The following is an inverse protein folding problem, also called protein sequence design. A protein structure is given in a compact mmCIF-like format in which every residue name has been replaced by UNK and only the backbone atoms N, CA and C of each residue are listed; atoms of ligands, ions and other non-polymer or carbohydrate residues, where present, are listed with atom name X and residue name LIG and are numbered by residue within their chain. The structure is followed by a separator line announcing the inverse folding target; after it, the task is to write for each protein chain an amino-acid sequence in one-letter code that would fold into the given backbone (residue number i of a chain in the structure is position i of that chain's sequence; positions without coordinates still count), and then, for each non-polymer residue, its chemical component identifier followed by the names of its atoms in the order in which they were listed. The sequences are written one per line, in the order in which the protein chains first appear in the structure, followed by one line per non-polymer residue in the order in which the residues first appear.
data_IF_068261115228
#
_entry.id   IF_068261115228
#
_cell.length_a   1.000
_cell.length_b   1.000
_cell.length_c   1.000
_cell.angle_alpha   90.00
_cell.angle_beta   90.00
_cell.angle_gamma   90.00
#
_symmetry.space_group_name_H-M   'P 1'
#
loop_
_entity.id
_entity.type
_entity.pdbx_description
1 polymer ?
#
# COMPACT_ATOMS: atom_id res chain seq x y z
N UNK A 1 7.23 9.31 26.23
CA UNK A 1 8.04 8.97 25.30
C UNK A 1 7.80 9.43 23.87
N UNK A 2 8.42 10.43 23.21
CA UNK A 2 8.27 10.83 22.33
C UNK A 2 8.91 9.79 21.20
N UNK A 3 8.25 9.16 20.06
CA UNK A 3 9.26 8.49 19.36
C UNK A 3 10.33 9.81 18.38
N UNK A 4 11.44 8.94 18.70
CA UNK A 4 12.40 9.96 17.69
C UNK A 4 11.84 10.74 16.33
N UNK A 5 12.08 12.05 15.98
CA UNK A 5 11.87 12.42 14.79
C UNK A 5 12.52 12.01 13.89
N UNK A 6 11.88 11.59 12.66
CA UNK A 6 13.06 10.93 11.70
C UNK A 6 13.72 12.29 11.30
N UNK A 7 15.29 11.72 11.30
CA UNK A 7 16.36 12.90 11.06
C UNK A 7 16.22 12.54 9.62
N UNK A 8 16.04 13.48 8.95
CA UNK A 8 16.05 13.62 7.38
C UNK A 8 17.58 14.03 7.18
N UNK A 9 18.60 13.23 6.69
CA UNK A 9 19.83 13.63 6.18
C UNK A 9 20.00 14.24 4.93
N UNK A 10 20.31 15.09 4.62
CA UNK A 10 20.36 16.01 3.18
C UNK A 10 21.60 16.47 3.05
N UNK A 11 21.90 15.86 1.70
CA UNK A 11 24.03 15.82 1.54
C UNK A 11 23.94 16.29 -0.26
N UNK A 12 24.72 16.37 -0.53
CA UNK A 12 24.75 16.75 -2.37
C UNK A 12 24.48 15.92 -3.01
N UNK A 13 24.29 14.46 -2.66
CA UNK A 13 23.46 13.30 -3.40
C UNK A 13 22.85 13.06 -2.99
N UNK A 14 21.72 13.62 -1.92
CA UNK A 14 20.20 13.51 -2.20
C UNK A 14 19.14 15.17 -1.59
N UNK A 15 18.23 14.67 -1.78
CA UNK A 15 17.20 16.09 -1.89
C UNK A 15 16.00 15.38 -1.11
N UNK A 16 15.53 16.33 -0.24
CA UNK A 16 14.32 15.99 0.33
C UNK A 16 13.37 17.18 -0.31
N UNK A 17 11.91 16.48 -0.60
CA UNK A 17 11.00 17.03 -1.08
C UNK A 17 9.48 17.23 0.25
N UNK A 18 9.70 18.47 0.57
CA UNK A 18 8.21 18.57 1.31
C UNK A 18 7.42 18.51 0.43
N UNK A 19 6.30 18.06 0.79
CA UNK A 19 4.73 18.20 -0.23
C UNK A 19 3.85 18.86 0.68
N UNK A 20 3.10 19.73 0.91
CA UNK A 20 1.94 20.46 1.62
C UNK A 20 0.44 20.35 0.48
N UNK A 21 -0.37 20.21 1.86
CA UNK A 21 -1.60 20.51 0.50
C UNK A 21 -1.95 21.81 0.39
N UNK A 22 -2.42 21.74 -0.70
CA UNK A 22 -3.32 22.90 -0.60
C UNK A 22 -4.47 23.49 -0.12
N UNK A 23 -4.96 24.92 0.38
CA UNK A 23 -6.27 24.84 1.18
C UNK A 23 -6.86 24.69 0.42
N UNK A 24 -7.55 24.14 1.40
CA UNK A 24 -9.38 23.15 1.25
C UNK A 24 -8.96 21.67 0.94
N UNK A 25 -8.18 21.31 0.32
CA UNK A 25 -7.66 19.78 0.75
C UNK A 25 -7.92 19.25 1.84
N UNK A 26 -8.68 18.18 2.03
CA UNK A 26 -8.75 17.77 3.12
C UNK A 26 -8.25 16.30 3.21
N UNK A 27 -8.54 15.26 4.15
CA UNK A 27 -8.54 13.93 3.77
C UNK A 27 -6.47 13.77 3.99
N UNK A 28 -6.92 12.20 3.95
CA UNK A 28 -5.15 11.47 4.21
C UNK A 28 -4.62 11.56 2.25
N UNK A 29 -2.96 11.88 2.40
CA UNK A 29 -2.83 11.11 1.05
C UNK A 29 -2.91 9.96 0.85
N UNK A 30 -3.50 9.85 -1.00
CA UNK A 30 -3.49 8.41 -1.08
C UNK A 30 -2.28 8.20 -2.55
N UNK A 31 -2.06 9.03 -3.06
CA UNK A 31 -0.62 8.42 -3.83
C UNK A 31 0.42 9.31 -4.09
N UNK A 32 1.39 9.29 -4.25
CA UNK A 32 2.71 10.13 -4.95
C UNK A 32 2.80 9.67 -6.27
N UNK A 33 2.64 10.57 -7.04
CA UNK A 33 3.46 10.14 -8.96
C UNK A 33 4.27 10.63 -8.94
N UNK A 34 5.44 10.06 -9.56
CA UNK A 34 6.51 10.87 -10.09
C UNK A 34 7.38 9.71 -11.05
N UNK A 35 8.16 11.24 -12.12
CA UNK A 35 8.96 10.57 -13.46
C UNK A 35 9.01 11.83 -13.88
N UNK A 36 10.59 11.35 -14.80
CA UNK A 36 11.02 12.35 -15.68
C UNK A 36 9.68 12.79 -16.70
N UNK A 37 8.71 12.35 -17.24
CA UNK A 37 7.44 12.52 -18.15
C UNK A 37 6.41 11.71 -17.63
N UNK A 38 5.33 11.54 -18.31
CA UNK A 38 4.42 10.70 -17.93
C UNK A 38 4.29 9.57 -18.21
N UNK A 39 4.86 9.11 -19.55
CA UNK A 39 5.23 7.32 -19.59
C UNK A 39 6.21 6.97 -18.91
N UNK A 40 6.98 7.82 -18.05
CA UNK A 40 7.64 6.87 -17.07
C UNK A 40 6.86 7.24 -15.68
N UNK A 41 6.05 7.13 -15.50
CA UNK A 41 5.01 7.99 -14.19
C UNK A 41 5.10 6.52 -12.91
N UNK A 42 6.42 6.80 -11.56
CA UNK A 42 5.84 5.61 -10.76
C UNK A 42 5.46 6.25 -9.66
N UNK A 43 4.24 5.07 -9.57
CA UNK A 43 3.23 5.39 -8.63
C UNK A 43 3.84 4.66 -6.62
N UNK A 44 3.74 5.75 -5.50
CA UNK A 44 3.81 5.20 -4.86
C UNK A 44 2.67 5.35 -3.78
N UNK A 45 1.68 4.65 -2.89
CA UNK A 45 0.79 4.08 -2.48
C UNK A 45 0.96 5.24 -1.30
N UNK A 46 0.40 6.06 -0.16
CA UNK A 46 0.21 6.29 1.24
C UNK A 46 -0.92 5.26 1.85
N UNK A 47 -0.16 4.35 2.78
CA UNK A 47 -0.93 3.78 3.46
C UNK A 47 -0.69 4.37 5.07
N UNK A 48 -2.25 4.37 5.67
CA UNK A 48 -2.03 4.91 7.12
C UNK A 48 -3.25 4.03 7.65
N UNK A 49 -3.39 4.40 9.00
CA UNK A 49 -4.50 3.34 9.32
C UNK A 49 -6.39 4.06 9.37
N UNK A 50 -5.89 5.20 8.67
CA UNK A 50 -7.34 6.63 8.63
C UNK A 50 -7.57 5.41 7.17
N UNK A 51 -6.66 5.11 6.10
CA UNK A 51 -6.98 4.67 4.62
C UNK A 51 -6.66 3.53 4.39
N UNK A 52 -6.34 2.36 5.20
CA UNK A 52 -6.12 1.59 4.76
C UNK A 52 -7.56 0.27 3.77
N UNK A 53 -8.59 0.57 5.01
CA UNK A 53 -9.66 -0.25 4.31
C UNK A 53 -10.01 0.44 2.88
N UNK A 54 -9.79 1.70 3.06
CA UNK A 54 -9.98 2.09 0.74
C UNK A 54 -9.18 1.21 0.35
N UNK A 55 -7.57 1.22 0.88
CA UNK A 55 -6.44 0.84 -0.21
C UNK A 55 -6.81 -0.38 0.31
N UNK A 56 -6.78 -1.62 1.06
CA UNK A 56 -7.30 -3.31 0.51
C UNK A 56 -8.46 -3.08 -0.26
N UNK A 57 -9.63 -2.51 -0.35
CA UNK A 57 -10.39 -2.65 -0.86
C UNK A 57 -10.57 -2.41 -2.57
N UNK A 58 -8.83 -1.98 -2.93
CA UNK A 58 -8.20 -1.25 -4.08
C UNK A 58 -7.66 -2.46 -4.79
N UNK A 59 -7.18 -3.22 -3.86
CA UNK A 59 -5.87 -4.18 -4.19
C UNK A 59 -6.81 -5.51 -4.39
N UNK A 60 -7.66 -5.44 -2.97
CA UNK A 60 -8.57 -7.03 -3.25
C UNK A 60 -9.82 -7.33 -3.93
N UNK A 61 -10.25 -5.77 -4.69
CA UNK A 61 -10.86 -5.76 -5.85
C UNK A 61 -9.91 -5.99 -6.90
N UNK A 62 -9.92 -6.86 -7.50
CA UNK A 62 -9.02 -7.26 -8.97
C UNK A 62 -10.23 -6.88 -10.20
N UNK A 63 -9.69 -6.10 -11.07
CA UNK A 63 -11.00 -6.58 -12.20
C UNK A 63 -11.52 -7.35 -12.68
N UNK A 64 -11.19 -8.70 -12.30
CA UNK A 64 -11.15 -10.16 -11.98
C UNK A 64 -12.22 -10.64 -11.17
N UNK A 65 -12.79 -9.80 -10.27
CA UNK A 65 -13.89 -10.32 -9.44
C UNK A 65 -15.17 -9.95 -10.04
N UNK A 66 -15.49 -9.76 -11.25
CA UNK A 66 -16.82 -9.65 -11.89
C UNK A 66 -17.29 -11.11 -12.43
N UNK A 67 -16.68 -12.50 -11.88
CA UNK A 67 -17.25 -13.43 -11.71
C UNK A 67 -18.59 -13.57 -10.51
N UNK A 68 -19.51 -13.76 -11.16
CA UNK A 68 -20.75 -14.27 -10.28
C UNK A 68 -20.98 -14.99 -9.95
N UNK A 69 -21.09 -14.79 -8.21
CA UNK A 69 -21.91 -15.61 -7.73
C UNK A 69 -21.49 -17.42 -7.60
N UNK A 70 -21.07 -18.00 -6.66
CA UNK A 70 -21.24 -19.28 -6.05
C UNK A 70 -20.25 -20.33 -6.58
N UNK A 71 -19.26 -20.22 -6.88
CA UNK A 71 -18.65 -21.59 -6.70
C UNK A 71 -17.22 -21.59 -5.86
N UNK A 72 -16.66 -22.53 -5.31
CA UNK A 72 -15.39 -22.20 -3.91
C UNK A 72 -15.65 -20.98 -3.19
N UNK A 73 -15.29 -21.34 -2.20
CA UNK A 73 -15.03 -20.66 -0.73
C UNK A 73 -13.70 -20.82 -1.21
N UNK A 74 -12.82 -20.57 -1.35
CA UNK A 74 -10.91 -20.29 -1.09
C UNK A 74 -10.63 -21.25 0.46
N UNK A 75 -10.76 -22.54 0.40
CA UNK A 75 -10.89 -23.48 1.18
C UNK A 75 -9.41 -23.70 1.80
N UNK A 76 -8.52 -22.85 1.99
CA UNK A 76 -7.28 -22.84 2.79
C UNK A 76 -6.65 -23.83 3.74
N UNK A 77 -6.18 -24.63 3.25
CA UNK A 77 -5.39 -25.91 4.13
C UNK A 77 -4.02 -25.09 4.73
N UNK A 78 -3.90 -25.12 6.11
CA UNK A 78 -2.69 -25.25 6.95
C UNK A 78 -1.98 -26.40 6.75
N UNK A 79 -1.23 -26.78 6.19
CA UNK A 79 -0.43 -27.94 6.14
C UNK A 79 0.71 -28.40 7.02
N UNK A 80 1.65 -27.10 7.71
CA UNK A 80 2.23 -27.16 7.93
C UNK A 80 2.95 -25.83 8.89
N UNK A 81 3.47 -25.53 10.03
CA UNK A 81 3.88 -24.94 10.74
C UNK A 81 4.60 -25.25 11.63
N UNK A 82 5.76 -24.28 11.54
CA UNK A 82 7.27 -24.39 12.64
C UNK A 82 7.27 -22.86 12.98
N UNK A 83 8.27 -22.93 14.21
CA UNK A 83 8.74 -21.73 14.50
C UNK A 83 9.24 -20.70 13.41
N UNK A 84 9.67 -21.17 11.76
CA UNK A 84 10.26 -20.71 11.01
C UNK A 84 9.75 -20.59 9.57
N UNK A 85 8.55 -21.14 9.70
CA UNK A 85 8.03 -21.48 8.28
C UNK A 85 6.17 -21.29 8.98
N UNK A 86 5.58 -21.05 7.86
CA UNK A 86 4.15 -21.79 7.21
C UNK A 86 3.53 -22.02 6.22
N UNK A 87 2.92 -23.24 5.75
CA UNK A 87 3.03 -23.61 4.50
C UNK A 87 0.91 -23.82 4.83
N UNK A 88 0.70 -22.87 3.59
CA UNK A 88 -0.92 -22.87 3.47
C UNK A 88 -0.99 -23.42 2.11
N UNK A 89 -2.08 -23.80 1.57
CA UNK A 89 -2.67 -24.32 0.35
C UNK A 89 -3.59 -23.76 0.24
N UNK A 90 -4.31 -23.20 -1.25
CA UNK A 90 -5.28 -23.42 -2.00
C UNK A 90 -5.72 -24.37 -2.35
N UNK A 91 -6.99 -24.80 -1.65
CA UNK A 91 -7.98 -25.70 -3.05
C UNK A 91 -8.68 -25.14 -3.99
#
# INVERSE_FOLDING_TARGET
LASPESSIDVSAHNAAITLAKAPGSTGPWKKLCFGPDTSALQERLFVSEENVDGFLDTVLCPSFCKQSVLESQPLIEVLDVTEDKSQIRLQ
#
